data_IF_438427245596
#
_entry.id   IF_438427245596
#
_cell.length_a   1.000
_cell.length_b   1.000
_cell.length_c   1.000
_cell.angle_alpha   90.00
_cell.angle_beta   90.00
_cell.angle_gamma   90.00
#
_symmetry.space_group_name_H-M   'P 1'
#
loop_
_entity.id
_entity.type
_entity.pdbx_description
1 polymer ?
#
# COMPACT_ATOMS: atom_id res chain seq x y z
N UNK A 1 -22.29 -12.88 -4.65
CA UNK A 1 -23.19 -11.92 -3.85
C UNK A 1 -24.58 -11.82 -4.86
N UNK A 2 -25.42 -11.99 -3.98
CA UNK A 2 -26.47 -11.57 -5.02
C UNK A 2 -27.20 -10.23 -5.76
N UNK A 3 -26.92 -9.81 -6.84
CA UNK A 3 -27.27 -8.93 -7.44
C UNK A 3 -28.61 -8.58 -7.16
N UNK A 4 -29.16 -7.07 -6.47
CA UNK A 4 -30.15 -6.31 -6.24
C UNK A 4 -30.23 -5.17 -7.00
N UNK A 5 -31.89 -4.72 -7.10
CA UNK A 5 -31.62 -3.63 -8.11
C UNK A 5 -32.41 -2.72 -6.62
N UNK A 6 -32.41 -3.01 -5.46
CA UNK A 6 -32.51 -2.03 -4.63
C UNK A 6 -31.83 -0.84 -4.32
N UNK A 7 -31.64 0.43 -4.87
CA UNK A 7 -30.87 1.50 -4.51
C UNK A 7 -30.28 1.81 -2.94
N UNK A 8 -30.99 1.24 -2.14
CA UNK A 8 -30.73 1.27 -0.44
C UNK A 8 -29.82 0.58 -0.31
N UNK A 9 -29.44 -0.99 -1.58
CA UNK A 9 -28.95 -1.99 -1.29
C UNK A 9 -27.24 -1.38 -0.96
N UNK A 10 -26.46 -2.13 0.40
CA UNK A 10 -24.97 -2.02 0.16
C UNK A 10 -24.42 -3.14 -0.46
N UNK A 11 -24.61 -3.64 -1.62
CA UNK A 11 -24.40 -4.32 -2.10
C UNK A 11 -23.40 -3.60 -3.52
N UNK A 12 -22.29 -3.94 -3.22
CA UNK A 12 -21.12 -3.05 -3.85
C UNK A 12 -20.96 -3.38 -5.07
N UNK A 13 -21.34 -4.94 -5.73
CA UNK A 13 -21.40 -4.93 -6.93
C UNK A 13 -22.20 -4.62 -7.81
N UNK A 14 -23.46 -4.46 -7.17
CA UNK A 14 -24.75 -3.65 -7.95
C UNK A 14 -24.61 -1.87 -7.91
N UNK A 15 -23.80 -1.42 -7.19
CA UNK A 15 -23.23 0.10 -7.15
C UNK A 15 -22.22 0.29 -7.36
N UNK A 16 -21.34 -0.18 -7.46
CA UNK A 16 -20.33 0.31 -7.50
C UNK A 16 -19.65 1.77 -8.15
N UNK A 17 -20.50 1.96 -9.07
CA UNK A 17 -20.53 3.49 -10.29
C UNK A 17 -20.70 4.48 -9.08
N UNK A 18 -21.87 4.54 -7.86
CA UNK A 18 -22.59 5.47 -7.20
C UNK A 18 -21.73 5.63 -6.64
N UNK A 19 -20.94 4.11 -5.69
CA UNK A 19 -19.75 4.78 -4.44
C UNK A 19 -18.28 5.13 -4.93
N UNK A 20 -18.40 4.48 -6.02
CA UNK A 20 -16.84 5.16 -6.81
C UNK A 20 -17.25 7.22 -7.14
N UNK A 21 -17.67 7.36 -7.62
CA UNK A 21 -18.52 8.64 -7.86
C UNK A 21 -18.68 9.67 -6.31
N UNK A 22 -19.36 8.92 -5.09
CA UNK A 22 -19.25 9.43 -4.09
C UNK A 22 -18.24 9.52 -3.55
N UNK A 23 -17.61 8.56 -3.16
CA UNK A 23 -16.04 8.83 -3.08
C UNK A 23 -14.53 9.50 -3.44
N UNK A 24 -15.10 10.03 -4.77
CA UNK A 24 -14.10 10.87 -5.58
C UNK A 24 -14.63 12.09 -5.48
N UNK A 25 -15.78 12.28 -5.12
CA UNK A 25 -16.55 13.61 -4.85
C UNK A 25 -16.02 13.73 -3.46
N UNK A 26 -15.72 12.54 -2.72
CA UNK A 26 -15.36 13.34 -1.15
C UNK A 26 -13.81 13.81 -1.23
N UNK A 27 -13.27 12.59 -2.06
CA UNK A 27 -11.82 13.19 -1.92
C UNK A 27 -11.39 14.47 -2.82
N UNK A 28 -12.45 14.28 -3.78
CA UNK A 28 -11.79 15.88 -4.80
C UNK A 28 -13.19 16.82 -4.90
N UNK A 29 -13.46 17.29 -3.66
CA UNK A 29 -14.83 18.28 -3.43
C UNK A 29 -15.17 19.44 -4.38
N UNK A 30 -13.61 20.32 -4.22
CA UNK A 30 -13.84 21.33 -5.39
C UNK A 30 -12.90 20.90 -7.18
N UNK A 31 -12.07 20.02 -7.14
CA UNK A 31 -11.87 19.65 -8.12
C UNK A 31 -12.56 18.41 -8.72
N UNK A 32 -13.30 17.62 -8.32
CA UNK A 32 -13.98 16.90 -8.89
C UNK A 32 -15.51 16.83 -10.04
N UNK A 33 -14.78 17.11 -11.49
CA UNK A 33 -16.20 17.17 -12.28
C UNK A 33 -16.99 16.39 -13.21
N UNK A 34 -18.08 16.66 -13.76
CA UNK A 34 -17.98 15.19 -14.51
C UNK A 34 -17.16 14.96 -15.63
N UNK A 35 -16.66 16.11 -16.02
CA UNK A 35 -15.88 15.96 -17.44
C UNK A 35 -14.22 15.47 -17.00
N UNK A 36 -13.85 15.31 -15.60
CA UNK A 36 -12.93 14.75 -15.15
C UNK A 36 -13.05 12.89 -14.18
N UNK A 37 -14.12 12.64 -14.75
CA UNK A 37 -14.97 12.00 -13.83
C UNK A 37 -14.89 12.10 -12.36
N UNK A 38 -15.28 13.43 -11.76
CA UNK A 38 -15.36 13.59 -10.51
C UNK A 38 -13.92 13.26 -9.55
N UNK A 39 -12.37 13.65 -10.58
CA UNK A 39 -11.51 12.97 -10.20
C UNK A 39 -10.73 11.77 -10.46
N UNK A 40 -11.22 11.02 -10.91
CA UNK A 40 -11.45 9.54 -11.58
C UNK A 40 -9.89 9.96 -12.01
N UNK A 41 -10.17 11.11 -13.26
CA UNK A 41 -8.82 11.53 -14.50
C UNK A 41 -7.57 11.17 -13.54
N UNK A 42 -7.28 12.26 -12.28
CA UNK A 42 -6.44 11.80 -11.06
C UNK A 42 -5.61 10.98 -10.44
N UNK A 43 -6.51 9.51 -10.64
CA UNK A 43 -5.58 8.84 -9.96
C UNK A 43 -5.28 7.75 -11.28
N UNK A 44 -3.94 7.74 -11.00
CA UNK A 44 -3.12 6.16 -11.48
C UNK A 44 -3.68 5.33 -12.42
N UNK A 45 -3.11 4.92 -13.70
CA UNK A 45 -4.16 3.70 -14.24
C UNK A 45 -3.38 2.94 -14.71
N UNK A 46 -4.06 1.84 -14.54
CA UNK A 46 -3.38 0.82 -15.82
C UNK A 46 -3.15 1.02 -16.95
N UNK A 47 -1.98 0.57 -17.94
CA UNK A 47 -2.85 0.74 -19.45
C UNK A 47 -3.23 -0.90 -19.61
N UNK A 48 -4.80 -1.07 -21.07
CA UNK A 48 -5.06 -1.50 -21.00
C UNK A 48 -4.68 -3.01 -21.56
N UNK A 49 -4.86 -4.42 -20.52
CA UNK A 49 -4.22 -5.37 -20.78
C UNK A 49 -2.72 -5.60 -19.72
N UNK A 50 -2.81 -4.66 -19.08
CA UNK A 50 -1.28 -4.66 -18.11
C UNK A 50 -1.96 -5.96 -16.98
N UNK A 51 -1.24 -6.78 -16.90
CA UNK A 51 -1.28 -8.01 -15.52
C UNK A 51 -0.85 -6.67 -14.47
N UNK A 52 -1.63 -6.32 -13.41
CA UNK A 52 -0.86 -6.20 -12.42
C UNK A 52 -1.05 -6.54 -10.81
N UNK A 53 -1.01 -7.98 -11.09
CA UNK A 53 -0.92 -8.62 -9.72
C UNK A 53 0.58 -8.94 -9.31
N UNK A 54 0.60 -8.88 -8.11
CA UNK A 54 1.28 -9.26 -7.15
C UNK A 54 2.88 -10.09 -8.02
N UNK A 55 2.29 -11.09 -8.59
CA UNK A 55 3.19 -12.11 -9.41
C UNK A 55 4.09 -11.42 -10.73
N UNK A 56 3.15 -10.70 -11.67
CA UNK A 56 3.60 -9.97 -12.34
C UNK A 56 4.24 -8.15 -12.15
N UNK A 57 4.01 -8.21 -10.71
CA UNK A 57 5.20 -6.89 -10.39
C UNK A 57 6.45 -7.70 -9.67
N UNK A 58 6.80 -8.80 -9.05
CA UNK A 58 7.77 -9.46 -8.91
C UNK A 58 8.50 -9.60 -10.00
N UNK A 59 7.76 -10.05 -11.39
CA UNK A 59 8.28 -10.54 -12.42
C UNK A 59 8.92 -9.11 -12.67
N UNK A 60 8.38 -7.88 -13.02
CA UNK A 60 8.28 -6.83 -13.42
C UNK A 60 10.30 -6.67 -12.89
N UNK A 61 9.55 -6.26 -11.08
CA UNK A 61 11.11 -6.25 -10.77
C UNK A 61 12.61 -7.47 -10.21
N UNK A 62 12.01 -8.13 -10.71
CA UNK A 62 13.54 -9.26 -11.14
C UNK A 62 14.23 -8.58 -12.67
N UNK A 63 13.17 -8.37 -14.06
CA UNK A 63 13.41 -7.82 -14.74
C UNK A 63 14.15 -6.47 -14.60
N UNK A 64 14.00 -5.52 -13.26
CA UNK A 64 14.64 -4.33 -13.10
C UNK A 64 14.27 -3.45 -14.23
N UNK A 65 12.59 -3.66 -14.36
CA UNK A 65 11.84 -2.78 -14.60
C UNK A 65 11.44 -1.38 -13.50
N UNK A 66 10.71 -2.47 -12.59
CA UNK A 66 10.19 -1.78 -11.30
C UNK A 66 11.56 -1.42 -10.43
N UNK A 67 11.62 -0.14 -10.06
CA UNK A 67 13.04 0.09 -9.27
C UNK A 67 12.87 0.54 -7.68
N UNK A 68 11.59 0.81 -7.22
CA UNK A 68 11.45 1.19 -6.01
C UNK A 68 9.96 0.45 -5.44
N UNK A 69 10.05 -0.42 -4.11
CA UNK A 69 9.11 -1.07 -3.82
C UNK A 69 8.54 0.20 -2.47
N UNK A 70 6.97 -0.33 -2.05
CA UNK A 70 6.74 0.19 -0.69
C UNK A 70 6.47 -1.18 -0.28
N UNK A 71 6.38 -1.77 0.86
CA UNK A 71 6.17 -3.00 1.50
C UNK A 71 5.32 -2.71 2.81
N UNK A 72 4.22 -2.66 2.87
CA UNK A 72 3.52 -2.55 3.98
C UNK A 72 2.83 -3.37 4.96
N UNK A 73 3.06 -3.81 5.82
CA UNK A 73 2.34 -5.19 6.66
C UNK A 73 2.99 -6.14 5.83
N UNK A 74 3.66 -6.60 5.28
CA UNK A 74 3.52 -8.08 4.19
C UNK A 74 4.69 -8.19 4.36
N UNK A 75 5.35 -9.94 4.11
CA UNK A 75 6.71 -10.24 3.90
C UNK A 75 6.58 -11.54 2.88
N UNK A 76 6.28 -10.48 1.71
CA UNK A 76 6.71 -11.42 0.05
C UNK A 76 7.85 -12.21 -0.30
N UNK A 77 9.07 -12.24 0.47
CA UNK A 77 10.26 -12.95 1.09
C UNK A 77 9.76 -14.48 1.12
N UNK A 78 8.87 -14.58 2.32
CA UNK A 78 8.49 -15.78 2.39
C UNK A 78 6.81 -16.15 2.27
N UNK A 79 6.20 -14.98 1.88
CA UNK A 79 4.58 -15.47 1.59
C UNK A 79 4.56 -15.38 0.43
N UNK A 80 4.93 -15.07 -0.68
CA UNK A 80 4.84 -15.63 -1.93
C UNK A 80 5.78 -16.77 -2.88
N UNK A 81 5.21 -16.99 -3.32
CA UNK A 81 5.46 -18.43 -4.17
C UNK A 81 7.05 -17.69 -4.82
N UNK A 82 7.96 -18.84 -4.95
CA UNK A 82 9.23 -18.86 -5.61
C UNK A 82 10.05 -17.60 -4.75
N UNK A 83 9.98 -17.80 -3.57
CA UNK A 83 11.06 -16.87 -2.42
C UNK A 83 12.24 -16.69 -3.25
N UNK A 84 13.26 -17.65 -3.63
CA UNK A 84 14.25 -17.27 -4.40
C UNK A 84 14.20 -16.40 -5.44
N UNK A 85 13.26 -16.22 -6.41
CA UNK A 85 13.16 -15.13 -7.27
C UNK A 85 12.68 -13.23 -6.65
N UNK A 86 11.96 -14.01 -5.28
CA UNK A 86 11.01 -12.86 -4.91
C UNK A 86 12.29 -11.77 -4.57
N UNK A 87 13.82 -12.41 -3.63
CA UNK A 87 14.40 -12.02 -2.69
C UNK A 87 15.66 -11.87 -4.52
N UNK A 88 15.48 -12.18 -5.36
CA UNK A 88 16.75 -11.99 -6.43
C UNK A 88 16.05 -10.60 -6.82
N UNK A 89 14.62 -10.36 -7.10
CA UNK A 89 13.53 -9.66 -7.65
C UNK A 89 14.00 -8.24 -6.34
N UNK A 90 14.44 -8.47 -5.32
CA UNK A 90 14.15 -7.41 -4.20
C UNK A 90 15.52 -6.37 -4.09
N UNK A 91 16.65 -7.38 -4.66
CA UNK A 91 17.98 -7.01 -4.78
C UNK A 91 18.34 -5.87 -6.47
N UNK A 92 17.67 -6.04 -6.97
CA UNK A 92 17.39 -5.06 -8.65
C UNK A 92 16.55 -4.48 -8.28
N UNK A 93 16.32 -3.85 -7.01
CA UNK A 93 15.21 -2.18 -6.57
C UNK A 93 16.41 -1.78 -6.66
N UNK A 94 15.73 0.30 -6.54
CA UNK A 94 16.89 0.78 -6.03
C UNK A 94 16.98 1.27 -4.99
N UNK A 95 15.50 0.97 -4.48
CA UNK A 95 15.52 1.56 -2.98
C UNK A 95 14.07 0.56 -2.36
N UNK A 96 14.21 0.36 -1.26
CA UNK A 96 12.65 -0.18 -0.48
C UNK A 96 12.42 0.20 0.62
N UNK A 97 11.12 1.00 1.00
CA UNK A 97 10.30 1.28 1.99
C UNK A 97 9.56 0.11 2.84
N UNK A 98 10.34 -0.41 3.66
CA UNK A 98 9.64 -1.28 4.78
C UNK A 98 8.47 -1.08 5.86
N UNK A 99 7.61 -0.72 5.70
CA UNK A 99 6.26 -0.40 6.80
C UNK A 99 5.76 -1.38 7.77
N UNK A 100 6.65 -1.95 8.83
CA UNK A 100 6.27 -2.87 9.31
C UNK A 100 6.07 -2.81 10.59
N UNK A 101 5.72 -3.91 11.75
CA UNK A 101 6.03 -4.08 13.11
C UNK A 101 7.23 -4.58 13.81
N UNK A 102 7.85 -5.53 12.85
CA UNK A 102 8.95 -6.37 12.70
C UNK A 102 10.03 -6.15 11.26
N UNK A 103 11.09 -6.54 11.83
CA UNK A 103 11.94 -6.53 10.93
C UNK A 103 12.07 -8.05 10.62
N UNK A 104 11.07 -8.27 9.19
CA UNK A 104 11.50 -9.74 8.56
C UNK A 104 12.33 -10.07 7.56
N UNK A 105 11.55 -11.07 7.37
CA UNK A 105 13.19 -11.71 5.93
C UNK A 105 12.70 -10.76 4.82
N UNK A 106 11.64 -10.20 4.85
CA UNK A 106 11.72 -8.97 2.98
C UNK A 106 13.10 -7.88 3.99
N UNK A 107 12.44 -7.22 5.00
CA UNK A 107 13.26 -6.27 5.35
C UNK A 107 14.90 -5.95 5.20
N UNK A 108 15.15 -7.50 5.74
CA UNK A 108 16.42 -7.92 6.04
C UNK A 108 17.29 -8.53 4.59
N UNK A 109 16.13 -9.08 4.08
CA UNK A 109 16.44 -9.57 2.33
C UNK A 109 18.35 -9.82 2.44
N UNK A 110 19.19 -8.47 2.39
CA UNK A 110 19.91 -8.58 2.29
C UNK A 110 21.07 -9.37 3.09
N UNK A 111 20.53 -9.87 4.00
CA UNK A 111 21.55 -10.82 5.38
C UNK A 111 21.48 -12.14 4.50
N UNK A 112 20.45 -12.27 3.60
CA UNK A 112 20.18 -13.74 3.03
C UNK A 112 20.82 -14.64 2.86
N UNK A 113 21.34 -16.30 2.83
CA UNK A 113 21.84 -17.15 2.62
C UNK A 113 22.61 -16.77 1.41
N UNK A 114 24.11 -16.69 1.24
CA UNK A 114 25.15 -16.59 0.30
C UNK A 114 24.77 -14.76 -0.57
N UNK A 115 24.55 -13.95 0.27
CA UNK A 115 24.23 -12.94 -0.28
C UNK A 115 25.63 -12.08 0.42
N UNK A 116 26.05 -11.30 -0.21
CA UNK A 116 27.05 -10.18 0.72
C UNK A 116 26.44 -8.71 0.61
N UNK A 117 26.09 -8.57 2.13
CA UNK A 117 25.17 -7.58 2.34
C UNK A 117 26.18 -5.86 1.44
N UNK A 118 27.16 -5.81 1.68
CA UNK A 118 28.17 -4.60 0.82
C UNK A 118 28.15 -4.85 -0.86
N UNK A 119 27.51 -5.82 -1.64
CA UNK A 119 27.03 -5.91 -2.45
C UNK A 119 25.90 -6.03 -3.64
N UNK A 120 25.02 -5.65 -2.40
CA UNK A 120 23.46 -5.21 -2.39
C UNK A 120 23.02 -3.89 -2.40
N UNK A 121 22.72 -2.98 -3.43
CA UNK A 121 23.29 -1.88 -4.05
C UNK A 121 20.93 -1.45 -3.42
N UNK A 122 20.32 -2.24 -3.21
CA UNK A 122 19.05 -1.66 -2.60
C UNK A 122 19.43 -0.90 -1.65
N UNK A 123 18.63 0.56 -0.99
CA UNK A 123 18.62 0.90 -0.23
C UNK A 123 17.22 0.91 0.57
N UNK A 124 17.63 0.74 1.61
CA UNK A 124 16.21 -0.22 2.35
C UNK A 124 15.76 0.92 3.76
N UNK A 125 14.72 1.64 4.13
CA UNK A 125 14.14 2.49 4.84
C UNK A 125 13.44 1.26 5.58
N UNK A 126 13.62 1.22 7.22
CA UNK A 126 12.32 0.66 8.16
C UNK A 126 12.04 1.29 8.63
N UNK A 127 10.61 1.43 8.75
CA UNK A 127 9.81 2.28 8.91
C UNK A 127 8.93 1.78 10.39
N UNK A 128 9.37 1.82 11.56
CA UNK A 128 8.50 0.88 12.51
C UNK A 128 7.08 1.33 12.60
N UNK A 129 6.06 0.52 13.01
CA UNK A 129 5.25 1.05 12.83
C UNK A 129 3.87 0.19 14.15
N UNK A 130 3.06 1.15 14.72
CA UNK A 130 2.31 0.07 15.52
C UNK A 130 1.59 -1.22 15.53
N UNK A 131 1.22 -2.17 15.74
CA UNK A 131 0.63 -3.24 15.96
C UNK A 131 -0.97 -2.92 15.98
N UNK A 132 -1.72 -4.04 15.60
CA UNK A 132 -3.39 -3.19 15.56
C UNK A 132 -3.95 -2.96 16.97
N UNK A 133 -3.39 -3.95 18.27
CA UNK A 133 -3.83 -3.56 19.44
C UNK A 133 -3.27 -2.21 20.15
N UNK A 134 -2.20 -1.80 19.29
CA UNK A 134 -1.29 -0.25 19.70
C UNK A 134 -2.18 1.07 19.40
N UNK A 135 -3.11 0.77 18.39
CA UNK A 135 -3.77 2.02 17.87
C UNK A 135 -4.94 2.17 17.59
N UNK A 136 -5.81 2.77 18.19
CA UNK A 136 -7.42 3.36 17.80
C UNK A 136 -7.90 3.31 16.08
N UNK A 137 -8.96 3.13 15.92
CA UNK A 137 -9.71 3.34 14.88
C UNK A 137 -10.77 2.61 14.45
N UNK A 138 -11.52 2.63 13.13
CA UNK A 138 -12.40 1.92 12.75
C UNK A 138 -11.69 0.38 12.09
N UNK A 139 -12.87 -0.57 11.94
CA UNK A 139 -12.19 -1.88 11.84
C UNK A 139 -13.55 -2.25 10.91
N UNK A 140 -13.68 -3.22 9.52
CA UNK A 140 -14.66 -3.75 9.31
C UNK A 140 -14.11 -4.79 8.45
N UNK A 141 -14.64 -5.54 7.96
CA UNK A 141 -14.46 -6.74 7.53
C UNK A 141 -15.64 -7.45 6.48
N UNK A 142 -15.19 -8.76 5.68
CA UNK A 142 -16.08 -9.05 4.92
C UNK A 142 -17.35 -9.28 5.07
N UNK A 143 -17.93 -9.18 6.64
CA UNK A 143 -19.39 -9.53 6.75
C UNK A 143 -20.17 -8.35 6.97
N UNK A 144 -19.57 -7.37 6.78
CA UNK A 144 -20.03 -5.64 6.64
C UNK A 144 -20.21 -5.33 8.02
N UNK A 145 -19.04 -6.12 8.65
CA UNK A 145 -19.33 -5.22 10.08
C UNK A 145 -18.41 -4.01 10.06
N UNK A 146 -18.59 -2.78 10.91
CA UNK A 146 -18.11 -1.53 11.28
C UNK A 146 -17.68 -1.46 13.12
N UNK A 147 -16.93 -1.35 13.02
CA UNK A 147 -16.74 -1.40 14.55
C UNK A 147 -15.28 -0.61 14.95
N UNK A 148 -15.74 0.19 16.35
CA UNK A 148 -14.46 1.57 16.35
C UNK A 148 -13.73 0.11 17.55
N UNK A 149 -12.16 0.40 17.64
CA UNK A 149 -11.31 -0.21 18.77
C UNK A 149 -10.54 0.78 19.21
N UNK A 150 -10.65 0.94 20.58
CA UNK A 150 -9.54 1.58 21.07
C UNK A 150 -8.25 1.02 20.99
N UNK A 151 -6.94 1.65 21.35
CA UNK A 151 -5.50 1.40 21.63
C UNK A 151 -6.07 0.49 23.59
N UNK A 152 -5.05 -0.67 22.99
CA UNK A 152 -5.08 -1.37 24.45
C UNK A 152 -3.84 -1.41 25.36
N UNK A 153 -2.51 -0.86 24.23
CA UNK A 153 -1.62 -0.34 24.78
C UNK A 153 -0.82 0.90 23.92
N UNK A 154 0.63 1.37 24.49
CA UNK A 154 1.11 2.45 23.43
C UNK A 154 1.87 1.98 22.83
N UNK A 155 2.37 2.33 21.63
CA UNK A 155 3.36 1.73 20.62
C UNK A 155 4.79 1.35 21.32
N UNK A 156 5.40 0.68 20.67
CA UNK A 156 7.02 0.46 21.54
C UNK A 156 7.52 1.77 20.52
N UNK A 157 8.60 2.71 21.30
CA UNK A 157 9.39 3.35 21.10
C UNK A 157 9.34 4.91 19.70
N UNK A 158 9.72 4.42 18.90
CA UNK A 158 9.00 5.36 18.08
C UNK A 158 8.29 4.72 17.12
N UNK A 159 7.36 3.77 17.75
CA UNK A 159 6.23 3.34 16.26
C UNK A 159 5.20 4.41 16.37
N UNK A 160 4.31 4.47 15.39
CA UNK A 160 3.44 5.08 14.83
C UNK A 160 2.82 4.58 14.15
N UNK A 161 1.52 5.32 14.02
CA UNK A 161 0.64 4.21 13.12
C UNK A 161 0.32 4.23 11.25
N UNK A 162 0.20 3.47 11.21
CA UNK A 162 0.29 2.91 9.56
C UNK A 162 -0.17 4.70 8.41
N UNK A 163 -1.65 4.73 9.34
CA UNK A 163 -2.23 5.84 8.32
C UNK A 163 -1.22 6.97 8.78
N UNK A 164 -0.49 7.71 9.82
CA UNK A 164 0.25 8.60 10.02
C UNK A 164 1.86 8.56 9.48
N UNK A 165 2.42 7.55 9.37
CA UNK A 165 3.59 7.47 8.23
C UNK A 165 3.15 7.66 6.83
N UNK A 166 1.68 7.30 6.49
CA UNK A 166 1.36 7.80 4.94
C UNK A 166 0.69 9.40 4.85
N UNK A 167 0.33 10.11 6.27
CA UNK A 167 -0.06 11.13 6.48
C UNK A 167 1.34 12.56 6.02
N UNK A 168 2.63 11.71 7.30
CA UNK A 168 3.51 12.45 7.14
C UNK A 168 4.24 12.34 5.52
N UNK A 169 4.42 11.38 4.84
CA UNK A 169 5.24 10.99 3.79
C UNK A 169 3.79 12.10 2.73
N UNK A 170 2.84 12.15 2.42
CA UNK A 170 2.14 12.77 1.39
C UNK A 170 1.95 14.31 1.73
N UNK A 171 2.15 14.80 3.19
CA UNK A 171 1.97 16.18 3.85
C UNK A 171 3.57 16.36 2.93
N UNK A 172 4.51 16.06 3.44
CA UNK A 172 6.17 16.16 3.12
C UNK A 172 6.32 16.44 1.54
N UNK A 173 5.32 15.53 0.48
CA UNK A 173 5.53 15.26 -0.81
C UNK A 173 4.39 16.67 -1.51
N UNK A 174 3.28 17.03 -0.52
CA UNK A 174 2.55 18.24 -1.10
C UNK A 174 3.51 19.70 -0.92
N UNK A 175 4.58 19.60 0.54
CA UNK A 175 5.49 20.46 0.83
C UNK A 175 6.28 21.18 -0.18
N UNK A 176 6.85 19.59 -1.11
CA UNK A 176 7.66 19.97 -2.07
C UNK A 176 7.43 20.13 -3.57
N UNK A 177 6.33 19.89 -3.84
CA UNK A 177 5.87 19.85 -4.93
C UNK A 177 5.58 21.59 -4.87
N UNK A 178 4.99 21.88 -4.05
CA UNK A 178 4.34 23.55 -3.54
C UNK A 178 6.04 24.66 -3.71
N UNK A 179 6.95 23.82 -3.48
CA UNK A 179 8.27 24.66 -3.92
C UNK A 179 9.25 24.73 -5.36
N UNK A 180 8.44 23.01 -5.90
CA UNK A 180 9.25 23.45 -7.30
C UNK A 180 8.29 23.37 -8.43
N UNK A 181 6.94 23.79 -7.97
CA UNK A 181 5.46 23.67 -8.97
C UNK A 181 5.13 25.19 -8.89
#
# INVERSE_FOLDING_TARGET
>A
TPQTANPQSLNWMSNTGKYATSLMRAFYPEGGTPENGFGYDYLPKLDDGQDASVMSMIDAMYAGKIKGLTCVGQNPACSLPNSNKVRKALQNLDWMVHVNIFDNETASFWKGPGLDPKKVKTECFLLPVTASVEKEGSQANSGRWMQWKYAAAEGPGDAISTGDVFWRVMSKLKELYAKDG
#
